data_IF_723745582553
#
_entry.id   IF_723745582553
#
_cell.length_a   1.000
_cell.length_b   1.000
_cell.length_c   1.000
_cell.angle_alpha   90.00
_cell.angle_beta   90.00
_cell.angle_gamma   90.00
#
_symmetry.space_group_name_H-M   'P 1'
#
loop_
_entity.id
_entity.type
_entity.pdbx_description
1 polymer ?
#
# COMPACT_ATOMS: atom_id res chain seq x y z
N UNK A 1 20.95 -9.09 10.56
CA UNK A 1 19.71 -7.89 10.83
C UNK A 1 19.07 -7.81 12.02
N UNK A 2 18.46 -6.92 12.37
CA UNK A 2 17.59 -6.69 13.26
C UNK A 2 16.30 -5.64 12.65
N UNK A 3 15.05 -6.44 13.42
CA UNK A 3 13.90 -5.35 13.47
C UNK A 3 12.79 -5.98 14.81
N UNK A 4 12.42 -4.68 14.78
CA UNK A 4 11.27 -4.99 15.78
C UNK A 4 10.05 -6.14 15.88
N UNK A 5 9.48 -5.75 14.15
CA UNK A 5 8.24 -6.45 13.79
C UNK A 5 8.74 -7.21 13.05
N UNK A 6 8.80 -8.59 12.13
CA UNK A 6 9.50 -8.65 10.75
C UNK A 6 7.76 -8.96 10.11
N UNK A 7 8.24 -7.81 8.66
CA UNK A 7 8.03 -7.86 7.89
C UNK A 7 7.18 -9.19 7.12
N UNK A 8 6.14 -9.53 6.30
CA UNK A 8 5.54 -10.29 5.92
C UNK A 8 6.59 -10.68 4.41
N UNK A 9 6.88 -11.66 4.67
CA UNK A 9 8.24 -12.13 3.22
C UNK A 9 7.40 -12.68 2.31
N UNK A 10 7.23 -12.93 0.76
CA UNK A 10 6.94 -14.06 0.14
C UNK A 10 7.87 -14.11 -0.51
N UNK A 11 8.01 -15.51 -1.25
CA UNK A 11 8.69 -15.72 -2.34
C UNK A 11 8.37 -15.84 -3.63
N UNK A 12 8.37 -15.01 -4.63
CA UNK A 12 8.00 -14.58 -5.87
C UNK A 12 6.33 -13.97 -5.44
N UNK A 13 6.09 -13.85 -6.65
CA UNK A 13 4.55 -13.54 -6.33
C UNK A 13 3.32 -14.63 -7.16
N UNK A 14 3.26 -16.23 -6.54
CA UNK A 14 2.63 -16.43 -7.25
C UNK A 14 1.98 -17.76 -6.09
N UNK A 15 1.09 -18.40 -5.81
CA UNK A 15 0.26 -19.13 -5.26
C UNK A 15 -0.71 -19.92 -5.42
N UNK A 16 -0.30 -21.47 -5.57
CA UNK A 16 -0.12 -22.52 -6.21
C UNK A 16 -0.50 -21.99 -7.55
N UNK A 17 0.61 -21.23 -8.63
CA UNK A 17 0.80 -21.67 -9.65
C UNK A 17 0.01 -20.04 -9.89
N UNK A 18 -0.88 -19.45 -9.25
CA UNK A 18 -1.85 -18.35 -9.75
C UNK A 18 -1.29 -17.05 -8.61
N UNK A 19 -0.39 -16.04 -10.13
CA UNK A 19 -0.08 -14.86 -9.25
C UNK A 19 -0.89 -14.38 -8.07
N UNK A 20 -0.42 -13.45 -6.79
CA UNK A 20 -0.83 -12.85 -6.15
C UNK A 20 -1.98 -11.83 -6.54
N UNK A 21 -1.66 -11.23 -7.82
CA UNK A 21 -1.91 -10.00 -7.95
C UNK A 21 -4.07 -10.67 -9.01
N UNK A 22 -3.96 -11.91 -9.12
CA UNK A 22 -5.29 -12.23 -9.75
C UNK A 22 -6.06 -12.63 -8.25
N UNK A 23 -5.38 -13.51 -7.39
CA UNK A 23 -6.11 -13.12 -6.05
C UNK A 23 -6.53 -12.35 -5.30
N UNK A 24 -5.85 -11.51 -5.57
CA UNK A 24 -6.09 -10.06 -4.40
C UNK A 24 -5.98 -8.56 -4.57
N UNK A 25 -5.94 -8.36 -6.48
CA UNK A 25 -5.62 -7.14 -6.92
C UNK A 25 -7.07 -7.08 -8.88
N UNK A 26 -7.44 -8.34 -8.40
CA UNK A 26 -8.85 -8.27 -10.08
C UNK A 26 -10.03 -7.56 -9.17
N UNK A 27 -11.34 -7.20 -10.20
CA UNK A 27 -12.25 -6.35 -10.02
C UNK A 27 -12.95 -7.56 -8.89
N UNK A 28 -13.26 -8.63 -9.31
CA UNK A 28 -13.53 -9.43 -8.17
C UNK A 28 -13.17 -9.66 -6.94
N UNK A 29 -11.64 -9.44 -6.58
CA UNK A 29 -11.12 -9.23 -5.36
C UNK A 29 -11.21 -7.99 -4.36
N UNK A 30 -11.25 -6.93 -5.36
CA UNK A 30 -11.84 -5.72 -4.73
C UNK A 30 -13.51 -5.74 -4.90
N UNK A 31 -13.86 -6.15 -5.29
CA UNK A 31 -15.74 -6.59 -5.03
C UNK A 31 -15.66 -6.92 -3.30
N UNK A 32 -15.08 -8.13 -3.37
CA UNK A 32 -15.23 -8.71 -1.27
C UNK A 32 -14.76 -7.57 -0.38
N UNK A 33 -14.08 -6.61 -0.73
CA UNK A 33 -13.93 -5.49 0.12
C UNK A 33 -14.94 -4.51 0.72
N UNK A 34 -15.43 -4.57 2.08
CA UNK A 34 -16.75 -3.90 1.89
C UNK A 34 -16.04 -2.48 2.34
N UNK A 35 -17.23 -1.29 1.88
CA UNK A 35 -17.08 -0.27 2.53
C UNK A 35 -16.14 0.60 1.36
N UNK A 36 -15.68 0.42 0.42
CA UNK A 36 -15.09 1.21 -0.28
C UNK A 36 -15.90 2.65 -0.76
N UNK A 37 -14.99 3.63 -0.53
CA UNK A 37 -15.32 4.92 -0.78
C UNK A 37 -16.42 5.30 -1.99
N UNK A 38 -17.58 5.56 -2.14
CA UNK A 38 -18.56 6.17 -3.30
C UNK A 38 -19.59 4.78 -3.06
N UNK A 39 -19.31 4.01 -2.42
CA UNK A 39 -20.12 2.56 -2.85
C UNK A 39 -21.89 2.47 -2.43
N UNK A 40 -22.53 2.38 -2.37
CA UNK A 40 -24.31 2.07 -2.42
C UNK A 40 -24.54 1.29 -1.39
N UNK A 41 -25.22 1.07 -0.49
CA UNK A 41 -25.59 -0.05 0.24
C UNK A 41 -25.81 -1.11 -0.25
N UNK A 42 -26.62 -1.66 -1.25
CA UNK A 42 -26.32 -3.12 -1.90
C UNK A 42 -25.11 -3.06 -2.20
N UNK A 43 -24.21 -2.65 -3.00
CA UNK A 43 -23.01 -3.30 -3.06
C UNK A 43 -21.94 -3.96 -1.70
N UNK A 44 -22.05 -2.65 -0.51
CA UNK A 44 -21.69 -3.06 0.75
C UNK A 44 -22.10 -3.85 1.38
N UNK A 45 -23.64 -4.53 1.53
CA UNK A 45 -24.21 -5.67 1.69
C UNK A 45 -23.74 -6.78 0.99
N UNK A 46 -23.37 -6.83 -0.44
CA UNK A 46 -22.98 -8.04 -1.37
C UNK A 46 -21.03 -7.73 -0.77
N UNK A 47 -20.38 -6.92 -0.61
CA UNK A 47 -19.41 -7.36 -0.11
C UNK A 47 -19.16 -7.72 1.20
N UNK A 48 -20.15 -7.87 2.02
CA UNK A 48 -20.64 -8.15 3.58
C UNK A 48 -20.37 -9.75 3.54
N UNK A 49 -21.29 -10.09 2.37
CA UNK A 49 -21.97 -11.55 2.08
C UNK A 49 -21.03 -12.42 0.92
N UNK A 50 -20.11 -11.64 0.55
CA UNK A 50 -18.77 -12.43 0.49
C UNK A 50 -17.46 -12.21 1.18
N UNK A 51 -17.42 -11.77 2.20
CA UNK A 51 -16.49 -10.83 3.07
C UNK A 51 -15.97 -12.96 3.35
N UNK A 52 -16.04 -13.86 4.03
CA UNK A 52 -16.23 -14.75 4.25
C UNK A 52 -15.56 -15.49 3.41
N UNK A 53 -15.55 -15.59 2.03
CA UNK A 53 -14.46 -16.05 1.13
C UNK A 53 -13.13 -15.64 1.04
N UNK A 54 -13.35 -13.93 0.99
CA UNK A 54 -12.79 -13.26 1.05
C UNK A 54 -11.07 -13.87 2.12
N UNK A 55 -11.56 -13.97 3.30
CA UNK A 55 -11.53 -14.45 4.80
C UNK A 55 -10.59 -15.68 4.44
N UNK A 56 -11.63 -16.56 3.76
CA UNK A 56 -11.13 -18.27 3.41
C UNK A 56 -9.77 -17.74 2.53
N UNK A 57 -9.79 -17.11 1.10
CA UNK A 57 -8.61 -17.04 0.36
C UNK A 57 -7.31 -16.67 0.51
N UNK A 58 -7.34 -15.73 1.73
CA UNK A 58 -6.64 -14.68 2.64
C UNK A 58 -6.00 -15.95 3.62
N UNK A 59 -6.65 -16.61 4.33
CA UNK A 59 -5.99 -17.73 5.43
C UNK A 59 -5.21 -18.85 4.77
N UNK A 60 -5.69 -19.58 3.46
CA UNK A 60 -5.24 -20.56 2.74
C UNK A 60 -3.89 -19.55 2.21
N UNK A 61 -3.90 -18.54 1.72
CA UNK A 61 -2.77 -18.25 1.18
C UNK A 61 -1.74 -18.11 2.25
N UNK A 62 -1.76 -17.75 3.44
CA UNK A 62 -1.14 -17.62 4.49
C UNK A 62 -0.82 -19.08 4.76
N UNK A 63 -1.54 -19.92 5.09
CA UNK A 63 -0.83 -21.39 5.03
C UNK A 63 0.02 -22.19 4.04
N UNK A 64 -0.64 -21.20 2.51
CA UNK A 64 0.79 -21.68 1.83
C UNK A 64 2.11 -20.88 2.03
N UNK A 65 2.44 -19.96 2.28
CA UNK A 65 3.87 -19.10 2.43
C UNK A 65 4.00 -19.99 3.95
N UNK A 66 3.40 -19.89 4.87
CA UNK A 66 4.05 -20.74 6.05
C UNK A 66 4.68 -21.85 6.21
N UNK A 67 3.94 -22.66 4.93
CA UNK A 67 4.31 -23.78 4.70
C UNK A 67 5.68 -24.32 3.96
N UNK A 68 5.65 -23.00 2.38
CA UNK A 68 6.86 -23.07 1.96
C UNK A 68 8.18 -22.11 2.55
N UNK A 69 7.88 -21.33 3.28
CA UNK A 69 9.15 -20.44 3.58
C UNK A 69 8.85 -20.67 5.20
N UNK A 70 10.52 -20.95 5.69
CA UNK A 70 10.99 -21.67 6.85
C UNK A 70 10.52 -20.17 7.59
N UNK A 71 9.81 -19.34 7.76
CA UNK A 71 9.54 -18.47 8.72
C UNK A 71 9.22 -18.69 10.01
N UNK A 72 8.60 -20.08 10.86
CA UNK A 72 8.91 -20.57 11.93
C UNK A 72 9.98 -20.31 12.41
N UNK A 73 10.77 -21.32 11.49
CA UNK A 73 11.87 -22.15 12.23
C UNK A 73 13.31 -20.66 12.32
N UNK A 74 12.74 -19.61 11.72
CA UNK A 74 13.80 -18.57 11.80
C UNK A 74 13.39 -17.46 12.85
N UNK A 75 12.30 -17.87 13.55
CA UNK A 75 11.58 -16.53 14.50
C UNK A 75 10.65 -15.64 13.75
N UNK A 76 10.77 -15.29 12.20
CA UNK A 76 10.50 -14.44 11.29
C UNK A 76 8.62 -14.36 11.25
N UNK A 77 7.85 -14.74 11.95
CA UNK A 77 6.45 -15.11 11.83
C UNK A 77 5.90 -13.58 11.90
N UNK A 78 5.11 -13.12 11.11
CA UNK A 78 4.86 -11.80 11.15
C UNK A 78 3.59 -11.75 11.91
N UNK A 79 3.83 -10.91 12.96
CA UNK A 79 2.77 -10.39 13.96
C UNK A 79 0.77 -10.15 13.38
N UNK A 80 1.24 -9.33 12.30
CA UNK A 80 -0.26 -9.14 11.38
C UNK A 80 -0.41 -10.35 10.39
N UNK A 81 -2.03 -10.24 10.33
CA UNK A 81 -2.53 -11.38 9.04
C UNK A 81 -1.89 -10.75 7.59
N UNK A 82 -2.10 -11.82 7.18
CA UNK A 82 -1.68 -11.66 5.58
C UNK A 82 -2.51 -10.83 4.76
N UNK A 83 -4.14 -11.15 4.46
CA UNK A 83 -4.79 -9.62 4.65
C UNK A 83 -4.67 -8.53 5.00
N UNK A 84 -4.11 -8.33 6.11
CA UNK A 84 -3.60 -6.89 6.24
C UNK A 84 -2.58 -6.39 5.62
N UNK A 85 -1.24 -7.14 5.39
CA UNK A 85 -0.46 -6.87 4.79
C UNK A 85 -0.30 -6.53 3.43
N UNK A 86 -1.33 -7.63 2.75
CA UNK A 86 -1.89 -7.16 0.97
C UNK A 86 -2.08 -5.85 1.42
N UNK A 87 -3.77 -5.58 2.24
CA UNK A 87 -3.90 -4.12 1.59
C UNK A 87 -2.67 -2.68 2.68
N UNK A 88 -2.18 -2.97 2.84
CA UNK A 88 -1.24 -2.29 3.67
C UNK A 88 0.17 -1.27 2.83
N UNK A 89 -0.01 -3.15 1.72
CA UNK A 89 1.38 -2.96 0.85
C UNK A 89 3.05 -3.14 1.89
N UNK A 90 2.30 -3.80 2.69
CA UNK A 90 3.82 -4.62 3.61
C UNK A 90 3.53 -5.63 3.41
N UNK A 91 3.89 -6.10 1.99
CA UNK A 91 4.18 -7.35 0.95
C UNK A 91 5.75 -7.08 0.87
N UNK A 92 6.92 -7.85 2.08
CA UNK A 92 7.99 -8.05 1.05
C UNK A 92 8.09 -8.97 0.27
N UNK A 93 9.07 -9.07 -0.84
CA UNK A 93 9.25 -9.88 -1.78
C UNK A 93 10.49 -10.79 -1.51
N UNK A 94 11.10 -11.86 -0.57
CA UNK A 94 12.19 -12.42 -0.46
C UNK A 94 13.46 -12.38 -1.49
N UNK A 95 14.40 -12.07 -1.43
CA UNK A 95 15.72 -11.95 -2.18
C UNK A 95 16.18 -13.47 -2.47
N UNK A 96 16.24 -13.91 -3.83
CA UNK A 96 17.11 -14.83 -4.19
C UNK A 96 18.08 -15.47 -3.07
N UNK A 97 17.68 -16.98 -2.43
CA UNK A 97 18.55 -17.71 -1.70
C UNK A 97 18.73 -16.77 -0.25
N UNK A 98 17.48 -15.99 0.25
CA UNK A 98 17.85 -15.80 1.30
C UNK A 98 18.04 -16.50 2.84
N UNK A 99 17.31 -17.48 2.64
CA UNK A 99 17.04 -18.12 3.92
C UNK A 99 18.12 -19.38 3.98
N UNK A 100 19.12 -19.21 2.66
CA UNK A 100 20.05 -20.61 2.30
C UNK A 100 21.53 -19.62 2.85
N UNK A 101 21.64 -18.49 3.17
CA UNK A 101 22.02 -17.40 3.75
C UNK A 101 22.05 -17.25 5.29
N UNK A 102 21.11 -17.17 5.58
CA UNK A 102 20.16 -17.57 6.56
C UNK A 102 20.94 -18.51 7.56
N UNK A 103 20.63 -19.79 6.99
CA UNK A 103 21.27 -21.46 7.21
C UNK A 103 22.78 -21.24 7.11
N UNK A 104 23.31 -20.94 6.06
CA UNK A 104 24.86 -20.80 6.58
C UNK A 104 25.19 -20.05 7.49
N UNK A 105 24.54 -19.04 8.25
CA UNK A 105 24.91 -18.37 9.21
C UNK A 105 25.49 -17.07 8.42
N UNK A 106 25.55 -16.53 7.44
CA UNK A 106 26.17 -15.16 6.68
C UNK A 106 24.93 -14.25 6.99
N UNK A 107 23.64 -14.42 7.30
CA UNK A 107 22.90 -13.60 7.64
C UNK A 107 21.73 -13.90 8.99
N UNK A 108 22.27 -13.14 10.48
CA UNK A 108 21.80 -13.61 11.39
C UNK A 108 20.87 -12.82 11.60
N UNK A 109 19.96 -13.27 12.06
CA UNK A 109 18.04 -12.27 12.18
C UNK A 109 18.45 -12.06 13.93
N UNK A 110 18.10 -10.80 14.27
CA UNK A 110 17.77 -10.91 15.70
C UNK A 110 16.81 -9.89 15.92
N UNK A 111 15.71 -10.48 16.69
CA UNK A 111 14.63 -9.36 17.12
C UNK A 111 15.30 -8.72 18.30
N UNK A 112 14.90 -7.02 18.38
CA UNK A 112 15.27 -6.44 19.32
C UNK A 112 13.94 -5.38 19.30
N UNK A 113 13.19 -4.72 20.52
CA UNK A 113 12.62 -3.76 20.79
C UNK A 113 13.01 -2.42 20.92
N UNK A 114 14.58 -2.23 21.09
CA UNK A 114 15.28 -1.38 21.59
C UNK A 114 16.63 -0.98 20.92
N UNK A 115 17.25 -0.19 20.47
CA UNK A 115 18.44 -0.61 19.69
C UNK A 115 19.12 1.00 19.87
N UNK A 116 20.91 0.57 20.57
CA UNK A 116 21.20 1.87 21.10
C UNK A 116 22.59 1.81 19.96
N UNK A 117 23.48 2.45 19.89
CA UNK A 117 24.73 2.61 19.38
C UNK A 117 25.89 2.81 20.51
N UNK A 118 26.69 1.63 20.53
CA UNK A 118 28.52 1.70 21.56
C UNK A 118 29.50 1.61 20.70
N UNK A 119 30.09 2.35 20.91
CA UNK A 119 32.02 2.46 20.46
C UNK A 119 31.96 1.48 19.78
N UNK A 120 31.98 0.01 19.43
CA UNK A 120 32.51 -0.73 18.60
C UNK A 120 31.01 -1.62 17.96
N UNK A 121 29.40 -0.71 18.02
CA UNK A 121 28.73 -1.43 17.50
C UNK A 121 27.29 -1.62 18.11
N UNK A 122 25.98 -2.35 18.35
CA UNK A 122 24.67 -1.77 19.02
C UNK A 122 24.71 -2.45 20.24
N UNK A 123 23.72 -1.65 20.84
CA UNK A 123 23.31 -2.97 22.25
C UNK A 123 21.92 -3.01 22.15
N UNK A 124 21.63 -4.20 21.50
CA UNK A 124 20.05 -4.93 21.23
C UNK A 124 19.13 -5.05 22.85
N UNK A 125 18.45 -4.77 22.83
CA UNK A 125 17.41 -4.28 24.51
C UNK A 125 16.31 -5.27 24.05
N UNK A 126 16.31 -6.31 25.26
CA UNK A 126 14.89 -7.12 25.61
C UNK A 126 14.54 -7.10 27.13
N UNK A 127 13.56 -5.98 26.86
CA UNK A 127 13.47 -5.98 28.58
C UNK A 127 14.42 -5.85 30.20
N UNK A 128 15.12 -6.71 30.14
CA UNK A 128 15.84 -6.39 31.04
C UNK A 128 17.82 -6.71 30.95
N UNK A 129 18.26 -7.27 29.62
CA UNK A 129 19.17 -7.28 29.26
C UNK A 129 19.94 -6.80 27.87
N UNK A 130 20.89 -6.03 27.68
CA UNK A 130 21.02 -5.34 26.37
C UNK A 130 22.01 -6.31 25.77
N UNK A 131 21.82 -7.08 24.72
CA UNK A 131 22.91 -7.78 23.80
C UNK A 131 23.91 -7.36 23.10
N UNK A 132 25.33 -7.30 23.68
CA UNK A 132 26.25 -5.78 22.81
C UNK A 132 26.61 -7.07 21.27
N UNK A 133 26.52 -6.27 20.24
CA UNK A 133 26.58 -6.98 18.53
C UNK A 133 27.62 -6.09 17.91
N UNK A 134 28.83 -6.39 17.79
CA UNK A 134 30.04 -5.54 17.51
C UNK A 134 29.47 -5.49 15.79
N UNK A 135 30.01 -4.50 14.96
CA UNK A 135 29.47 -4.35 14.30
C UNK A 135 30.17 -2.82 13.47
N UNK A 136 31.13 -3.11 12.09
CA UNK A 136 31.78 -2.29 11.50
C UNK A 136 31.11 -1.16 10.74
N UNK A 137 29.98 -1.42 10.18
CA UNK A 137 29.25 -0.81 9.59
C UNK A 137 27.62 -0.91 9.96
N UNK A 138 26.80 0.15 10.30
CA UNK A 138 25.22 0.41 10.39
C UNK A 138 24.70 0.69 9.63
N UNK A 139 23.91 -0.25 8.67
CA UNK A 139 22.72 0.54 7.87
C UNK A 139 21.23 0.78 8.04
N UNK A 140 21.17 1.65 8.31
CA UNK A 140 19.79 2.01 8.64
C UNK A 140 18.47 1.87 7.43
N UNK A 141 18.03 1.04 7.83
CA UNK A 141 17.55 0.06 6.58
C UNK A 141 15.33 0.65 6.99
N UNK A 142 15.46 1.80 7.57
CA UNK A 142 14.29 2.10 8.53
C UNK A 142 13.01 3.13 7.93
N UNK A 143 12.87 2.70 6.67
CA UNK A 143 12.26 3.78 5.70
C UNK A 143 11.90 5.20 5.42
N UNK A 144 11.32 6.02 4.95
CA UNK A 144 11.06 7.67 5.00
C UNK A 144 10.10 7.97 5.57
N UNK A 145 10.15 9.72 5.80
CA UNK A 145 9.20 10.45 6.49
C UNK A 145 8.31 11.09 5.19
N UNK A 146 7.63 10.18 4.24
CA UNK A 146 6.93 11.26 3.24
C UNK A 146 6.06 12.31 3.82
N UNK A 147 5.18 12.34 4.76
CA UNK A 147 4.75 13.64 5.14
C UNK A 147 5.72 15.07 5.25
N UNK A 148 6.39 14.15 6.35
CA UNK A 148 7.64 15.52 6.28
C UNK A 148 8.64 16.09 5.47
N UNK A 149 9.16 15.49 4.44
CA UNK A 149 9.40 15.87 2.92
C UNK A 149 8.36 16.85 2.43
N UNK A 150 6.68 16.34 1.93
CA UNK A 150 5.78 17.02 1.59
C UNK A 150 5.56 18.42 2.04
N UNK A 151 5.75 18.34 3.58
CA UNK A 151 5.41 19.61 4.60
C UNK A 151 6.81 21.14 3.88
N UNK A 152 7.92 20.31 3.93
CA UNK A 152 9.49 20.62 3.91
C UNK A 152 9.37 21.31 2.38
N UNK A 153 8.87 21.18 1.18
CA UNK A 153 8.58 21.75 -0.35
C UNK A 153 8.10 23.06 0.33
N UNK A 154 7.04 23.56 0.73
CA UNK A 154 6.31 24.53 0.92
C UNK A 154 7.93 26.10 1.44
N UNK A 155 7.35 26.98 1.44
CA UNK A 155 7.75 28.05 2.36
C UNK A 155 6.89 28.35 3.08
N UNK A 156 5.53 28.83 2.44
CA UNK A 156 4.02 29.21 3.49
C UNK A 156 4.02 27.97 5.35
N UNK A 157 4.35 28.58 6.22
CA UNK A 157 3.58 27.81 7.00
C UNK A 157 2.20 27.09 6.99
N UNK A 158 1.32 28.21 6.49
CA UNK A 158 0.26 27.68 6.18
C UNK A 158 -0.32 26.91 5.40
N UNK A 159 0.51 26.27 4.04
CA UNK A 159 0.29 25.46 3.40
C UNK A 159 1.48 24.30 3.90
N UNK A 160 2.54 24.19 4.25
CA UNK A 160 3.13 23.15 5.23
C UNK A 160 1.81 22.87 6.23
N UNK A 161 1.13 23.08 7.05
CA UNK A 161 -0.09 22.37 8.13
C UNK A 161 -1.32 22.38 6.96
N UNK A 162 -1.46 22.71 6.17
CA UNK A 162 -2.59 22.55 4.97
C UNK A 162 -2.32 21.42 4.33
N UNK A 163 -0.80 20.86 3.90
CA UNK A 163 -0.59 19.97 3.70
C UNK A 163 -0.42 18.32 4.05
N UNK A 164 0.16 18.75 5.48
CA UNK A 164 0.13 18.01 6.60
C UNK A 164 -1.33 17.71 6.84
N UNK A 165 -2.17 16.71 6.59
CA UNK A 165 -2.78 15.78 6.84
C UNK A 165 -2.95 15.16 8.37
N UNK A 166 -4.15 14.86 8.69
CA UNK A 166 -4.10 14.49 10.28
C UNK A 166 -3.28 13.16 10.83
N UNK A 167 -3.22 12.51 11.65
CA UNK A 167 -2.43 11.40 11.89
C UNK A 167 -3.34 10.17 11.25
N UNK A 168 -4.39 10.78 10.67
CA UNK A 168 -5.86 9.55 10.15
C UNK A 168 -5.37 9.46 8.49
N UNK A 169 -4.96 10.65 7.95
CA UNK A 169 -4.91 10.93 6.69
C UNK A 169 -3.29 11.75 6.42
N UNK A 170 -2.11 11.37 6.29
CA UNK A 170 -1.18 12.71 6.15
C UNK A 170 -1.02 13.46 5.11
N UNK A 171 -1.28 13.08 4.06
CA UNK A 171 -1.82 14.15 3.17
C UNK A 171 -3.31 13.97 2.15
N UNK A 172 -4.10 15.27 2.78
CA UNK A 172 -5.98 14.52 2.34
C UNK A 172 -5.62 15.24 1.10
N UNK A 173 -4.77 14.44 0.06
CA UNK A 173 -5.14 14.74 -1.73
C UNK A 173 -6.34 14.52 -1.77
N UNK A 174 -7.21 15.17 -2.76
CA UNK A 174 -8.08 14.48 -3.60
C UNK A 174 -8.16 13.69 -4.67
N UNK A 175 -8.54 12.64 -5.08
CA UNK A 175 -7.88 11.48 -6.00
C UNK A 175 -6.31 11.20 -5.39
N UNK A 176 -5.95 11.13 -4.91
CA UNK A 176 -4.22 11.89 -4.01
C UNK A 176 -3.55 12.55 -5.22
N UNK A 177 -3.74 12.90 -5.47
CA UNK A 177 -3.41 14.29 -6.82
C UNK A 177 -3.31 15.55 -6.39
N UNK A 178 -4.89 16.02 -6.26
CA UNK A 178 -4.48 17.75 -5.61
C UNK A 178 -5.12 18.02 -4.24
N UNK A 179 -5.03 19.13 -3.63
CA UNK A 179 -5.29 19.77 -2.09
C UNK A 179 -6.32 20.25 -2.73
N UNK A 180 -7.35 20.20 -1.85
CA UNK A 180 -8.34 20.61 -2.05
C UNK A 180 -9.20 22.37 -2.01
N UNK A 181 -7.65 23.20 -1.23
CA UNK A 181 -7.84 23.87 -0.48
C UNK A 181 -6.48 24.59 -1.33
N UNK A 182 -5.45 24.10 -1.97
CA UNK A 182 -4.35 24.91 -2.11
C UNK A 182 -4.43 24.86 -3.72
N UNK A 183 -4.65 25.99 -4.30
CA UNK A 183 -4.77 26.01 -5.69
C UNK A 183 -3.70 25.70 -6.64
N UNK A 184 -3.77 25.38 -8.16
CA UNK A 184 -2.52 25.58 -9.16
C UNK A 184 -1.36 23.92 -8.29
N UNK A 185 -1.62 23.49 -7.86
CA UNK A 185 -0.77 22.43 -7.41
C UNK A 185 -1.24 20.45 -7.49
N UNK A 186 -0.50 20.35 -8.01
CA UNK A 186 -0.94 18.37 -7.83
C UNK A 186 0.64 18.12 -7.57
N UNK A 187 0.04 16.59 -6.71
CA UNK A 187 1.13 15.63 -6.07
C UNK A 187 0.87 14.03 -7.33
N UNK A 188 2.53 14.26 -7.68
CA UNK A 188 1.67 12.62 -8.29
C UNK A 188 3.03 11.90 -7.27
N UNK A 189 2.47 10.47 -6.64
CA UNK A 189 2.75 9.20 -6.56
C UNK A 189 3.77 9.77 -4.95
N UNK A 190 3.21 10.46 -4.18
CA UNK A 190 3.05 10.60 -2.97
C UNK A 190 2.35 9.31 -1.98
N UNK A 191 1.33 8.59 -2.72
CA UNK A 191 0.76 7.47 -2.14
C UNK A 191 1.39 6.36 -2.84
N UNK A 192 1.39 5.46 -1.57
CA UNK A 192 2.04 3.79 -1.65
C UNK A 192 1.33 2.99 -2.64
N UNK A 193 2.17 2.18 -2.99
CA UNK A 193 1.79 1.12 -4.03
C UNK A 193 2.54 0.33 -4.77
N UNK A 194 2.54 -0.80 -4.27
CA UNK A 194 3.38 -1.91 -4.74
C UNK A 194 4.07 -2.43 -5.80
N UNK A 195 3.91 -1.99 -6.68
CA UNK A 195 4.17 -1.99 -8.19
C UNK A 195 4.10 -0.97 -9.36
N UNK A 196 4.13 0.60 -9.22
CA UNK A 196 3.75 1.76 -9.34
C UNK A 196 4.00 2.65 -10.45
N UNK A 197 4.47 2.19 -11.49
CA UNK A 197 4.62 3.12 -13.16
C UNK A 197 3.22 3.17 -13.39
N UNK A 198 2.61 2.42 -13.95
CA UNK A 198 1.52 2.80 -14.53
C UNK A 198 0.45 3.28 -13.69
N UNK A 199 -0.06 3.33 -12.03
CA UNK A 199 -0.49 4.06 -11.00
C UNK A 199 -0.18 5.50 -11.20
N UNK A 200 1.11 5.69 -11.08
CA UNK A 200 1.95 7.23 -11.74
C UNK A 200 1.51 7.49 -12.44
N UNK A 201 1.70 6.87 -13.83
CA UNK A 201 1.31 7.28 -15.35
C UNK A 201 -0.47 8.02 -15.14
N UNK A 202 -1.18 7.10 -14.59
CA UNK A 202 -2.95 7.47 -15.10
C UNK A 202 -2.86 8.31 -13.84
N UNK A 203 -2.41 8.72 -12.72
CA UNK A 203 -2.26 10.30 -12.25
C UNK A 203 -1.86 11.08 -12.67
N UNK A 204 -0.87 10.84 -13.30
CA UNK A 204 -0.23 11.83 -14.51
C UNK A 204 -0.94 12.43 -15.41
N UNK A 205 -1.64 11.36 -16.63
CA UNK A 205 -2.72 11.41 -17.12
C UNK A 205 -3.91 12.00 -16.56
N UNK A 206 -4.58 12.03 -15.43
CA UNK A 206 -5.45 12.44 -15.23
C UNK A 206 -5.31 13.83 -14.45
N UNK A 207 -4.12 14.30 -14.30
CA UNK A 207 -3.80 15.62 -13.77
C UNK A 207 -3.81 16.38 -14.94
N UNK A 208 -2.98 15.76 -15.94
CA UNK A 208 -2.68 16.58 -17.61
C UNK A 208 -4.33 16.68 -17.69
N UNK A 209 -5.36 16.24 -18.19
CA UNK A 209 -6.29 16.31 -18.72
C UNK A 209 -6.94 17.14 -17.52
N UNK A 210 -6.66 17.57 -16.64
CA UNK A 210 -7.40 18.61 -15.58
C UNK A 210 -6.68 19.61 -15.88
N UNK A 211 -5.39 19.92 -16.39
CA UNK A 211 -4.82 21.22 -17.28
C UNK A 211 -4.86 21.65 -18.24
N UNK A 212 -5.66 20.55 -18.75
CA UNK A 212 -6.16 20.70 -20.63
C UNK A 212 -7.51 21.43 -20.54
N UNK A 213 -8.52 21.29 -19.06
CA UNK A 213 -9.66 21.13 -18.88
C UNK A 213 -10.92 20.79 -19.34
N UNK A 214 -10.09 19.13 -20.04
CA UNK A 214 -11.30 17.83 -20.15
C UNK A 214 -12.08 18.08 -19.21
N UNK A 215 -11.99 18.16 -17.62
CA UNK A 215 -12.91 17.80 -16.81
C UNK A 215 -12.41 19.12 -16.20
N UNK A 216 -13.49 19.32 -15.05
CA UNK A 216 -13.40 20.57 -13.73
C UNK A 216 -13.69 19.76 -12.65
N UNK A 217 -12.83 20.22 -11.61
CA UNK A 217 -12.95 19.47 -9.98
C UNK A 217 -14.30 19.89 -9.75
N UNK A 218 -14.22 18.87 -9.24
CA UNK A 218 -15.90 19.45 -8.15
C UNK A 218 -15.20 20.58 -7.04
N UNK A 219 -16.61 20.95 -6.37
CA UNK A 219 -16.13 21.98 -4.92
C UNK A 219 -15.66 21.40 -4.18
N UNK A 220 -14.83 22.21 -3.47
CA UNK A 220 -13.80 22.12 -2.02
C UNK A 220 -14.78 21.01 -1.18
N UNK A 221 -16.33 21.49 -0.80
CA UNK A 221 -16.85 20.32 0.04
C UNK A 221 -16.54 19.03 -0.59
N UNK A 222 -16.78 18.92 -1.97
CA UNK A 222 -17.21 17.23 -2.13
C UNK A 222 -15.96 16.68 -2.22
N UNK A 223 -14.74 17.54 -2.85
CA UNK A 223 -13.46 17.25 -2.50
C UNK A 223 -13.10 16.62 -1.07
N UNK A 224 -13.18 17.38 -0.37
CA UNK A 224 -12.86 16.93 1.14
C UNK A 224 -13.78 15.69 1.93
N UNK A 225 -15.32 15.83 1.62
CA UNK A 225 -15.67 14.65 1.78
C UNK A 225 -14.99 13.46 0.98
N UNK A 226 -14.39 13.27 -0.26
CA UNK A 226 -14.29 12.09 -1.14
C UNK A 226 -12.80 11.69 0.08
N UNK A 227 -11.87 12.41 0.10
CA UNK A 227 -11.00 12.64 1.01
C UNK A 227 -11.35 11.53 2.64
N UNK A 228 -12.21 12.43 3.39
CA UNK A 228 -12.08 11.83 4.26
C UNK A 228 -13.12 10.49 3.76
N UNK A 229 -14.06 9.64 3.06
CA UNK A 229 -14.60 8.34 2.92
C UNK A 229 -13.36 7.73 2.54
N UNK A 230 -12.40 8.28 1.97
CA UNK A 230 -11.17 7.41 1.89
C UNK A 230 -9.80 7.01 2.86
N UNK A 231 -9.87 8.14 3.87
CA UNK A 231 -9.23 8.21 4.97
C UNK A 231 -9.91 6.81 6.06
N UNK A 232 -11.57 7.11 5.96
CA UNK A 232 -12.08 5.94 6.91
C UNK A 232 -11.80 4.85 6.01
N UNK A 233 -11.50 4.20 4.38
CA UNK A 233 -11.34 3.08 3.91
C UNK A 233 -10.09 2.91 4.49
N UNK A 234 -8.83 3.91 4.36
CA UNK A 234 -7.53 3.03 4.96
C UNK A 234 -7.47 2.62 6.23
N UNK A 235 -8.64 3.25 7.07
CA UNK A 235 -8.27 3.04 8.86
C UNK A 235 -9.16 1.67 9.13
N UNK A 236 -9.80 1.56 8.47
CA UNK A 236 -10.31 -0.01 8.14
C UNK A 236 -9.60 -0.71 7.54
N UNK A 237 -8.79 -1.02 6.74
CA UNK A 237 -8.17 -2.00 6.00
C UNK A 237 -6.67 -1.69 5.61
N UNK A 238 -5.92 -1.15 6.02
CA UNK A 238 -4.58 -0.78 6.07
C UNK A 238 -4.01 0.26 7.63
N UNK A 239 -2.97 1.02 7.76
CA UNK A 239 -2.48 1.33 8.05
C UNK A 239 -2.05 2.96 7.58
N UNK A 240 -2.42 3.61 8.79
CA UNK A 240 -1.41 5.02 9.08
C UNK A 240 -0.64 4.90 9.54
N UNK A 241 0.62 4.56 9.23
CA UNK A 241 1.75 5.04 9.75
C UNK A 241 3.05 6.31 8.95
N UNK A 242 2.02 7.18 8.66
CA UNK A 242 3.26 8.48 8.14
C UNK A 242 3.39 8.15 7.29
N UNK A 243 3.57 7.12 6.15
CA UNK A 243 4.09 6.86 4.68
C UNK A 243 2.99 7.05 3.43
N UNK A 244 2.25 7.40 4.24
CA UNK A 244 0.83 7.69 2.95
C UNK A 244 -0.46 6.27 2.79
N UNK A 245 -1.32 6.44 2.49
CA UNK A 245 -2.44 5.41 2.54
C UNK A 245 -1.69 4.79 1.33
N UNK A 246 -1.84 2.82 1.08
CA UNK A 246 -1.35 2.39 -0.08
C UNK A 246 -3.07 1.99 -0.56
N UNK A 247 -2.87 2.68 -2.31
CA UNK A 247 -3.91 2.62 -2.89
C UNK A 247 -3.86 1.01 -3.31
N UNK A 248 -2.84 0.11 -3.63
CA UNK A 248 -3.29 -1.45 -4.29
C UNK A 248 -4.58 -2.22 -4.04
N UNK A 249 -4.76 -2.25 -2.99
CA UNK A 249 -5.79 -2.98 -2.34
C UNK A 249 -7.64 -2.46 -2.93
N UNK A 250 -7.47 -1.11 -3.88
CA UNK A 250 -8.50 -0.50 -4.12
C UNK A 250 -8.24 -0.21 -5.35
N UNK A 251 -6.78 -1.01 -6.12
CA UNK A 251 -6.53 -0.12 -7.63
C UNK A 251 -7.30 0.13 -8.75
N UNK A 252 -8.10 -0.63 -8.79
CA UNK A 252 -8.80 -1.10 -9.72
C UNK A 252 -10.23 -0.15 -9.61
N UNK A 253 -10.81 0.38 -8.21
CA UNK A 253 -11.92 1.19 -8.03
C UNK A 253 -10.90 2.79 -8.17
N UNK A 254 -9.72 2.86 -7.77
CA UNK A 254 -8.93 4.40 -7.48
C UNK A 254 -8.72 4.69 -8.94
N UNK A 255 -8.39 3.48 -10.09
CA UNK A 255 -8.19 3.67 -11.73
C UNK A 255 -10.05 4.08 -12.27
N UNK A 256 -10.70 3.32 -12.03
CA UNK A 256 -11.90 3.40 -12.44
C UNK A 256 -12.46 5.32 -12.08
N UNK A 257 -12.34 5.90 -10.90
CA UNK A 257 -13.01 7.21 -11.00
C UNK A 257 -11.63 8.12 -11.46
N UNK A 258 -10.62 7.45 -11.97
CA UNK A 258 -9.74 8.45 -12.85
C UNK A 258 -10.00 8.62 -14.35
N UNK A 259 -10.66 7.12 -14.78
CA UNK A 259 -10.62 7.11 -15.86
C UNK A 259 -12.94 7.53 -16.04
N UNK A 260 -13.51 7.48 -15.06
CA UNK A 260 -14.90 8.71 -15.34
C UNK A 260 -14.58 9.99 -15.20
N UNK A 261 -13.58 10.44 -14.15
CA UNK A 261 -13.64 11.83 -14.12
C UNK A 261 -13.06 12.32 -15.97
N UNK A 262 -11.74 11.75 -16.24
CA UNK A 262 -11.53 11.68 -17.61
C UNK A 262 -12.34 11.84 -18.81
N UNK A 263 -13.78 11.00 -18.30
CA UNK A 263 -14.80 10.99 -19.78
C UNK A 263 -14.51 9.43 -20.32
N UNK A 264 -13.52 8.67 -19.56
CA UNK A 264 -13.16 7.22 -20.56
C UNK A 264 -14.21 6.23 -19.53
N UNK A 265 -14.27 4.97 -20.41
CA UNK A 265 -15.07 3.67 -19.95
C UNK A 265 -13.95 3.23 -18.77
N UNK A 266 -14.27 2.91 -17.39
CA UNK A 266 -13.48 2.39 -16.87
C UNK A 266 -12.86 1.05 -16.74
N UNK A 267 -14.45 0.12 -17.58
CA UNK A 267 -14.06 -1.35 -17.86
C UNK A 267 -13.17 -1.59 -19.58
N UNK A 268 -12.04 -1.99 -19.34
CA UNK A 268 -11.13 -1.63 -20.55
C UNK A 268 -10.69 -3.18 -21.19
N UNK A 269 -10.95 -4.50 -20.31
CA UNK A 269 -11.03 -5.49 -20.48
C UNK A 269 -11.78 -6.31 -21.64
N UNK A 270 -11.51 -7.31 -22.53
CA UNK A 270 -12.72 -7.87 -23.85
C UNK A 270 -13.25 -9.15 -22.49
N UNK A 271 -14.44 -9.03 -22.23
CA UNK A 271 -15.30 -10.10 -22.11
C UNK A 271 -15.26 -10.23 -20.82
N UNK A 272 -16.23 -10.67 -19.83
CA UNK A 272 -17.11 -10.55 -18.49
C UNK A 272 -15.61 -11.31 -17.50
N UNK A 273 -15.60 -12.36 -18.19
CA UNK A 273 -14.24 -13.07 -17.43
C UNK A 273 -13.21 -12.56 -17.10
N UNK A 274 -12.31 -11.84 -18.25
CA UNK A 274 -11.31 -11.21 -18.15
C UNK A 274 -11.61 -9.68 -17.00
N UNK A 275 -12.81 -9.06 -17.69
CA UNK A 275 -12.78 -7.93 -16.71
C UNK A 275 -13.25 -8.33 -14.75
N UNK A 276 -13.60 -9.44 -14.83
CA UNK A 276 -14.04 -9.58 -13.51
C UNK A 276 -12.55 -10.54 -12.58
N UNK A 277 -11.60 -11.42 -13.42
CA UNK A 277 -10.85 -12.15 -12.69
C UNK A 277 -9.51 -11.76 -13.14
N UNK A 278 -9.21 -10.96 -14.04
CA UNK A 278 -7.63 -10.95 -14.68
C UNK A 278 -7.52 -9.25 -13.73
N UNK A 279 -6.67 -9.21 -13.02
CA UNK A 279 -5.50 -7.74 -12.42
C UNK A 279 -5.69 -6.98 -13.77
N UNK A 280 -5.53 -5.39 -13.54
CA UNK A 280 -5.47 -4.18 -14.50
C UNK A 280 -4.22 -4.27 -14.35
N UNK A 281 -3.41 -3.68 -15.33
CA UNK A 281 -1.72 -3.18 -16.00
C UNK A 281 -1.44 -2.67 -16.54
N UNK A 282 -0.95 -1.81 -17.11
CA UNK A 282 -0.64 -0.77 -18.17
C UNK A 282 -0.79 -0.76 -19.36
N UNK A 283 -0.91 -2.25 -20.09
CA UNK A 283 -1.73 -2.08 -21.51
C UNK A 283 -2.87 -1.89 -21.34
N UNK A 284 -3.61 -1.87 -20.54
CA UNK A 284 -5.17 -1.99 -20.47
C UNK A 284 -5.90 -0.08 -20.38
N UNK A 285 -4.63 0.52 -19.97
CA UNK A 285 -4.66 2.10 -19.93
C UNK A 285 -3.84 2.55 -21.13
N UNK A 286 -3.29 1.95 -21.76
CA UNK A 286 -2.13 2.57 -22.77
C UNK A 286 -3.08 3.41 -24.25
N UNK A 287 -4.40 3.35 -24.62
CA UNK A 287 -5.32 4.02 -25.14
C UNK A 287 -5.72 5.69 -24.36
N UNK A 288 -5.28 5.78 -23.17
CA UNK A 288 -5.70 6.92 -22.27
C UNK A 288 -4.56 7.94 -22.76
N UNK A 289 -4.50 9.03 -23.33
CA UNK A 289 -3.62 9.76 -23.92
C UNK A 289 -3.95 11.46 -22.99
#
# INVERSE_FOLDING_TARGET
MVCRSPGRMVNGGFVWGVSIGRLFMSRLAELMVPHKPGEGLALTLLAMLLSPLRWLITKLTEAYFMAHIPMREHGMVPDWSFAWNVSACRLGVLPDRFYDRVAEGSVVIRRARSVSFCADGLVLGEEDAGERVEADVVVLATGFRGADKLRGIFASPRFREMVAGGPDNPAPLYRQCVHPRIPQMAVIGYSDNSSSTYVYEMMAKWVAHLLDGAFRLPGVARMERSVAEWGEYVKRHGVVDGEGPCITAASTWYHDELCRDMGYNPRRKKGILAEWLQPYGPADYAGIC
#
